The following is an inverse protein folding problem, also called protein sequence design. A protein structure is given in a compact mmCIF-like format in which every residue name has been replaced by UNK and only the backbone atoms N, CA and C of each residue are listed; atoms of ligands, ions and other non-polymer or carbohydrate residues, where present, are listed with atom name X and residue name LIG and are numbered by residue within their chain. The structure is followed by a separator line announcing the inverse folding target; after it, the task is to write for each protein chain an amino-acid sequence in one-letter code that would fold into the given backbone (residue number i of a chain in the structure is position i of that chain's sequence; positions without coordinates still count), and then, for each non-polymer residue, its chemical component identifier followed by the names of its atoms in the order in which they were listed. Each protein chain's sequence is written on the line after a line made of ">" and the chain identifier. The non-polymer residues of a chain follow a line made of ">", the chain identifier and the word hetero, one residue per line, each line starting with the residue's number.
data_IF_000794048133
#
_entry.id   IF_000794048133
#
_cell.length_a   1.000
_cell.length_b   1.000
_cell.length_c   1.000
_cell.angle_alpha   90.00
_cell.angle_beta   90.00
_cell.angle_gamma   90.00
#
_symmetry.space_group_name_H-M   'P 1'
#
loop_
_entity.id
_entity.type
_entity.pdbx_description
1 polymer ?
#
# COMPACT_ATOMS: atom_id res chain seq x y z
N UNK A 1 3.21 24.35 -9.12
CA UNK A 1 3.51 24.13 -8.15
C UNK A 1 4.65 23.19 -7.73
N UNK A 2 5.70 22.44 -7.65
CA UNK A 2 6.13 21.31 -6.97
C UNK A 2 5.49 20.51 -6.41
N UNK A 3 5.32 19.82 -6.78
CA UNK A 3 4.91 18.36 -6.09
C UNK A 3 5.12 18.07 -4.78
N UNK A 4 4.26 17.77 -3.44
CA UNK A 4 4.92 17.65 -2.42
C UNK A 4 5.14 15.66 -2.12
N UNK A 5 5.79 15.47 -1.25
CA UNK A 5 7.05 13.88 -1.34
C UNK A 5 5.67 13.14 -1.42
N UNK A 6 4.37 13.10 -0.65
CA UNK A 6 3.73 12.44 -0.94
C UNK A 6 2.80 11.96 -1.81
N UNK A 7 2.63 13.37 -3.25
CA UNK A 7 2.19 13.77 -4.43
C UNK A 7 2.95 12.72 -5.38
N UNK A 8 4.28 12.89 -5.15
CA UNK A 8 5.49 12.37 -5.96
C UNK A 8 5.49 10.85 -5.64
N UNK A 9 5.13 10.61 -4.99
CA UNK A 9 5.10 8.61 -4.15
C UNK A 9 4.11 8.27 -4.70
N UNK A 10 2.76 9.27 -4.55
CA UNK A 10 1.58 8.32 -5.50
C UNK A 10 1.37 8.59 -6.60
N UNK A 11 2.13 9.40 -7.42
CA UNK A 11 2.45 9.19 -8.84
C UNK A 11 2.99 8.34 -8.97
N UNK A 12 4.35 8.09 -8.63
CA UNK A 12 5.22 6.90 -9.10
C UNK A 12 4.63 5.37 -8.48
N UNK A 13 3.93 5.00 -7.63
CA UNK A 13 3.04 4.16 -7.34
C UNK A 13 2.07 3.64 -8.33
N UNK A 14 1.47 4.69 -8.60
CA UNK A 14 0.21 4.69 -9.70
C UNK A 14 0.87 4.24 -10.97
N UNK A 15 1.68 4.49 -11.49
CA UNK A 15 2.51 4.30 -12.58
C UNK A 15 2.93 2.96 -12.67
N UNK A 16 3.77 2.33 -11.24
CA UNK A 16 4.00 1.14 -11.16
C UNK A 16 2.80 -0.23 -10.77
N UNK A 17 2.01 0.46 -10.60
CA UNK A 17 1.08 -0.63 -10.29
C UNK A 17 0.32 -0.35 -12.10
N UNK A 18 -0.12 0.53 -12.90
CA UNK A 18 -0.78 0.53 -13.86
C UNK A 18 0.25 -0.23 -15.16
N UNK A 19 1.91 -0.64 -14.87
CA UNK A 19 3.16 -1.05 -15.46
C UNK A 19 2.52 -2.49 -15.05
N UNK A 20 2.35 -2.39 -13.64
CA UNK A 20 1.91 -3.71 -13.55
C UNK A 20 0.02 -5.02 -14.18
N UNK A 21 -0.16 -3.88 -14.77
CA UNK A 21 -1.28 -4.29 -15.68
C UNK A 21 -1.05 -4.55 -17.28
N UNK A 22 0.23 -4.39 -17.47
CA UNK A 22 0.49 -4.56 -19.52
C UNK A 22 0.78 -5.86 -19.70
N UNK A 23 0.11 -6.04 -20.48
CA UNK A 23 -0.04 -7.62 -21.15
C UNK A 23 0.90 -8.41 -21.81
N UNK A 24 2.02 -7.32 -22.31
CA UNK A 24 3.07 -7.61 -22.65
C UNK A 24 4.52 -8.47 -21.76
N UNK A 25 4.36 -8.22 -20.53
CA UNK A 25 4.76 -8.82 -19.72
C UNK A 25 4.14 -9.52 -18.88
N UNK A 26 3.12 -10.18 -18.70
CA UNK A 26 2.15 -10.72 -17.96
C UNK A 26 2.89 -11.74 -16.93
N UNK A 27 3.70 -12.40 -16.90
CA UNK A 27 4.56 -13.26 -15.77
C UNK A 27 5.06 -12.23 -14.96
N UNK A 28 5.87 -11.23 -15.28
CA UNK A 28 6.89 -10.64 -14.47
C UNK A 28 5.38 -9.44 -13.66
N UNK A 29 4.61 -8.99 -14.46
CA UNK A 29 3.60 -7.97 -13.81
C UNK A 29 2.53 -9.00 -13.39
N UNK A 30 2.11 -10.41 -13.19
CA UNK A 30 1.52 -10.87 -12.48
C UNK A 30 2.28 -11.34 -10.76
N UNK A 31 3.44 -11.47 -11.12
CA UNK A 31 4.03 -11.60 -9.43
C UNK A 31 3.96 -10.44 -9.18
N UNK A 32 4.23 -9.30 -9.37
CA UNK A 32 4.48 -8.23 -9.00
C UNK A 32 3.26 -7.59 -8.71
N UNK A 33 1.83 -7.67 -9.16
CA UNK A 33 0.53 -7.57 -9.04
C UNK A 33 0.19 -7.88 -7.96
N UNK A 34 0.30 -9.39 -7.89
CA UNK A 34 -0.04 -10.29 -6.49
C UNK A 34 0.55 -9.65 -5.02
N UNK A 35 2.01 -9.44 -5.35
CA UNK A 35 2.90 -8.74 -3.93
C UNK A 35 2.17 -7.02 -4.25
N UNK A 36 1.72 -6.75 -4.84
CA UNK A 36 1.86 -5.21 -4.23
C UNK A 36 0.05 -5.16 -3.52
N UNK A 37 -1.00 -6.43 -3.80
CA UNK A 37 -1.96 -6.81 -3.15
C UNK A 37 -2.21 -7.15 -2.08
N UNK A 38 -0.81 -7.34 -1.73
CA UNK A 38 -0.89 -8.41 -0.31
C UNK A 38 0.21 -7.58 0.58
N UNK A 39 0.22 -6.47 0.78
CA UNK A 39 0.94 -5.89 1.33
C UNK A 39 1.47 -6.21 3.22
N UNK A 40 2.48 -6.37 3.10
CA UNK A 40 3.42 -6.51 4.79
C UNK A 40 3.73 -5.38 5.56
N UNK A 41 3.93 -5.69 7.10
CA UNK A 41 4.38 -5.03 7.93
C UNK A 41 5.70 -4.28 7.53
N UNK A 42 5.86 -2.88 7.13
CA UNK A 42 6.92 -2.65 6.66
C UNK A 42 6.92 -2.00 5.26
N UNK A 43 6.01 -2.33 4.63
CA UNK A 43 5.90 -1.61 3.05
C UNK A 43 5.54 0.05 3.61
N UNK A 44 5.58 0.25 2.39
CA UNK A 44 4.91 1.72 1.73
C UNK A 44 3.86 1.45 1.10
N UNK A 45 2.24 2.20 1.32
CA UNK A 45 1.29 1.60 0.98
C UNK A 45 0.79 3.09 0.46
N UNK A 46 -0.12 3.02 -0.66
CA UNK A 46 -0.62 4.13 -1.27
C UNK A 46 -2.36 3.94 -1.23
N UNK A 47 -3.18 5.13 -0.17
CA UNK A 47 -4.35 4.78 -0.44
C UNK A 47 -4.89 5.27 -1.57
N UNK A 48 -6.16 4.73 -2.63
CA UNK A 48 -7.05 5.78 -3.33
C UNK A 48 -8.00 5.12 -3.29
N UNK A 49 -9.07 6.43 -2.92
CA UNK A 49 -10.57 6.48 -3.74
C UNK A 49 -10.98 5.43 -4.65
N UNK A 50 -11.68 4.35 -4.05
CA UNK A 50 -12.34 3.58 -5.23
C UNK A 50 -12.85 4.26 -6.26
N UNK A 51 -12.51 4.34 -7.71
CA UNK A 51 -12.39 5.28 -9.24
C UNK A 51 -11.83 5.78 -8.96
N UNK A 52 -10.42 6.33 -8.08
CA UNK A 52 -10.00 7.53 -8.46
C UNK A 52 -8.46 7.53 -8.71
N UNK A 53 -7.88 7.31 -10.07
CA UNK A 53 -6.86 6.95 -10.76
C UNK A 53 -5.55 8.42 -10.25
N UNK A 54 -4.96 8.05 -9.46
CA UNK A 54 -3.82 9.57 -9.76
C UNK A 54 -4.01 10.60 -8.39
N UNK A 55 -5.12 10.63 -7.81
CA UNK A 55 -5.11 11.21 -6.70
C UNK A 55 -5.48 10.31 -5.38
N UNK A 56 -3.99 10.35 -4.58
CA UNK A 56 -3.89 9.35 -3.30
C UNK A 56 -4.66 10.07 -2.43
N UNK A 57 -5.13 9.30 -1.77
CA UNK A 57 -5.92 9.90 -0.67
C UNK A 57 -4.87 10.12 0.39
N UNK A 58 -4.07 9.25 0.99
CA UNK A 58 -2.57 9.04 1.76
C UNK A 58 -1.52 8.24 1.53
N UNK A 59 -0.43 8.21 1.94
CA UNK A 59 0.94 7.53 1.50
C UNK A 59 1.48 7.75 3.17
N UNK A 60 2.03 6.34 3.26
CA UNK A 60 2.50 6.01 4.58
C UNK A 60 2.61 4.40 4.74
N UNK A 61 3.85 4.07 5.64
CA UNK A 61 4.49 3.02 6.21
C UNK A 61 2.93 1.97 6.82
N UNK A 62 3.21 0.95 6.18
CA UNK A 62 2.17 0.15 7.16
C UNK A 62 2.52 -0.23 8.19
N UNK A 63 2.28 -0.14 9.14
CA UNK A 63 2.52 -0.58 10.66
C UNK A 63 2.32 -1.38 11.55
N UNK A 64 0.93 -2.19 11.36
CA UNK A 64 0.25 -3.05 11.44
C UNK A 64 -1.16 -3.49 10.93
N UNK A 65 -1.76 -4.66 11.15
CA UNK A 65 -2.93 -5.50 10.06
C UNK A 65 -4.12 -5.59 11.17
N UNK A 66 -4.95 -4.91 11.90
CA UNK A 66 -6.37 -5.68 11.92
C UNK A 66 -7.02 -5.97 11.03
N UNK A 67 -6.92 -7.37 11.72
CA UNK A 67 -8.16 -8.62 11.19
C UNK A 67 -9.83 -8.28 12.41
N UNK A 68 -10.83 -8.88 11.98
CA UNK A 68 -11.80 -8.67 12.20
C UNK A 68 -12.10 -9.56 13.21
N UNK A 69 -11.24 -10.92 13.37
CA UNK A 69 -11.10 -11.61 14.24
C UNK A 69 -10.58 -11.56 15.30
N UNK A 70 -10.07 -10.17 15.33
CA UNK A 70 -8.86 -10.20 16.71
C UNK A 70 -7.44 -10.90 16.80
N UNK A 71 -7.69 -11.82 15.74
CA UNK A 71 -6.71 -12.64 16.26
C UNK A 71 -5.63 -12.31 14.81
N UNK A 72 -4.31 -11.50 15.15
CA UNK A 72 -3.43 -11.26 14.13
C UNK A 72 -2.38 -12.85 14.25
N UNK A 73 -3.26 -13.30 12.82
CA UNK A 73 -2.58 -14.68 12.81
C UNK A 73 -3.60 -15.46 12.08
N UNK A 74 -3.22 -15.57 11.02
CA UNK A 74 -3.56 -16.98 10.06
C UNK A 74 -4.77 -17.71 9.62
N UNK A 75 -6.36 -17.18 10.53
CA UNK A 75 -7.30 -17.08 10.18
C UNK A 75 -7.90 -17.15 8.66
N UNK A 76 -8.64 -17.81 8.03
CA UNK A 76 -9.24 -17.32 6.63
C UNK A 76 -10.54 -17.82 6.73
N UNK A 77 -11.40 -16.93 5.62
CA UNK A 77 -12.65 -16.89 5.70
C UNK A 77 -13.06 -18.36 4.08
N UNK A 78 -13.91 -18.40 4.26
CA UNK A 78 -14.19 -20.05 3.46
C UNK A 78 -13.94 -19.61 2.14
N UNK A 79 -13.35 -18.51 1.13
CA UNK A 79 -12.42 -18.25 0.10
C UNK A 79 -10.75 -18.62 0.38
N UNK A 80 -10.61 -18.65 1.31
CA UNK A 80 -8.94 -18.62 1.91
C UNK A 80 -8.50 -17.27 2.13
N UNK A 81 -9.16 -15.98 2.44
CA UNK A 81 -8.93 -14.89 2.71
C UNK A 81 -9.42 -14.30 4.16
N UNK A 82 -7.97 -13.44 4.87
CA UNK A 82 -9.07 -13.10 5.88
C UNK A 82 -9.23 -11.44 5.91
N UNK A 83 -10.43 -11.58 6.60
CA UNK A 83 -10.82 -9.85 6.60
C UNK A 83 -10.14 -9.08 7.19
N UNK A 84 -9.38 -8.05 6.28
CA UNK A 84 -9.03 -7.70 7.24
C UNK A 84 -10.13 -5.91 7.81
N UNK A 85 -9.68 -5.69 8.82
CA UNK A 85 -10.67 -4.64 9.78
C UNK A 85 -10.16 -3.30 8.99
N UNK A 86 -8.83 -3.18 9.98
CA UNK A 86 -8.36 -1.90 9.16
C UNK A 86 -6.42 -2.19 8.87
N UNK A 87 -6.18 -0.95 8.67
CA UNK A 87 -4.73 -1.16 8.18
C UNK A 87 -4.04 0.26 9.25
N UNK A 88 -2.77 0.35 10.47
CA UNK A 88 -1.96 0.77 10.71
C UNK A 88 -1.11 1.44 9.91
N UNK A 89 -1.35 2.60 9.80
CA UNK A 89 -0.33 3.37 8.91
C UNK A 89 0.05 4.39 9.14
N UNK A 90 1.48 4.76 9.24
CA UNK A 90 2.34 5.79 9.78
C UNK A 90 2.39 6.99 8.68
N UNK A 91 1.59 7.62 8.77
CA UNK A 91 1.61 8.66 7.37
C UNK A 91 2.92 9.62 7.02
N UNK A 92 3.94 9.56 5.73
CA UNK A 92 5.02 10.23 5.55
C UNK A 92 4.82 11.54 6.05
N UNK A 93 4.21 12.33 6.33
CA UNK A 93 3.80 13.48 6.29
C UNK A 93 3.54 13.69 8.09
N UNK A 94 3.29 12.66 8.42
CA UNK A 94 3.03 12.74 10.05
C UNK A 94 3.56 11.65 10.76
N UNK A 95 5.41 11.81 10.71
CA UNK A 95 6.29 10.60 11.46
C UNK A 95 5.41 10.43 13.06
N UNK A 96 5.73 9.33 13.21
CA UNK A 96 5.58 9.16 14.54
C UNK A 96 3.93 8.67 15.29
N UNK A 97 2.99 9.22 14.10
CA UNK A 97 1.68 9.31 14.36
C UNK A 97 0.72 8.35 13.16
N UNK A 98 0.75 6.91 13.59
CA UNK A 98 0.25 5.43 13.08
C UNK A 98 -1.53 6.23 13.19
N UNK A 99 -2.03 6.39 11.68
CA UNK A 99 -3.82 6.67 12.20
C UNK A 99 -4.07 4.99 11.35
N UNK A 100 -5.61 5.15 11.98
CA UNK A 100 -6.66 3.88 11.56
C UNK A 100 -7.06 4.08 9.82
N UNK A 101 -6.58 3.14 8.81
CA UNK A 101 -7.35 3.09 7.94
C UNK A 101 -8.45 2.33 7.30
N UNK A 102 -9.53 2.60 7.92
CA UNK A 102 -10.91 1.55 7.59
C UNK A 102 -11.28 1.34 6.42
N UNK A 103 -12.02 0.02 6.05
CA UNK A 103 -12.19 0.20 4.62
C UNK A 103 -11.16 1.31 3.20
N UNK A 104 -9.94 1.25 3.59
CA UNK A 104 -9.06 1.58 2.19
C UNK A 104 -9.06 0.86 1.63
N UNK A 105 -9.10 1.16 0.48
CA UNK A 105 -8.69 0.70 -1.08
C UNK A 105 -6.44 1.29 -0.78
N UNK A 106 -5.94 0.49 -1.37
CA UNK A 106 -4.35 0.89 -1.47
C UNK A 106 -3.86 -0.73 -2.31
N UNK A 107 -2.43 -0.05 -3.05
CA UNK A 107 -1.49 -1.18 -3.05
C UNK A 107 0.13 -0.93 -2.28
N UNK A 108 0.28 -1.64 -1.82
CA UNK A 108 1.66 -1.68 -1.66
C UNK A 108 2.60 -1.23 -2.63
N UNK A 109 3.72 -0.67 -2.54
CA UNK A 109 5.06 -0.69 -2.72
C UNK A 109 6.28 -1.34 -2.40
N UNK A 110 5.98 -2.60 -3.32
CA UNK A 110 7.14 -3.60 -2.35
C UNK A 110 8.79 -3.11 -2.68
N UNK A 111 9.15 -2.19 -1.79
CA UNK A 111 10.34 -1.73 -1.61
C UNK A 111 11.14 -2.00 -0.96
N UNK A 112 12.74 -3.16 -0.97
CA UNK A 112 13.09 -3.45 0.31
C UNK A 112 13.79 -2.25 0.66
N UNK A 113 14.12 -1.33 0.35
CA UNK A 113 14.78 -0.39 0.67
C UNK A 113 14.46 1.37 0.85
N UNK A 114 12.75 1.15 0.70
CA UNK A 114 12.11 2.23 0.57
C UNK A 114 12.51 3.28 1.64
N UNK A 115 12.70 2.54 2.80
CA UNK A 115 12.92 3.34 4.24
C UNK A 115 14.43 4.51 3.86
N UNK A 116 15.07 3.43 3.33
CA UNK A 116 16.79 4.05 3.22
C UNK A 116 16.35 5.17 2.04
N UNK A 117 15.57 5.10 1.33
CA UNK A 117 15.79 5.71 0.01
C UNK A 117 14.99 7.42 0.27
N UNK A 118 13.72 6.87 1.49
CA UNK A 118 12.93 8.27 1.54
C UNK A 118 13.59 9.15 3.17
N UNK A 119 14.39 8.53 3.79
CA UNK A 119 15.26 8.88 4.39
C UNK A 119 16.47 9.66 4.26
N UNK A 120 17.23 9.45 2.72
CA UNK A 120 18.33 10.33 2.24
C UNK A 120 17.94 11.45 1.57
N UNK A 121 16.68 11.93 2.06
CA UNK A 121 16.32 13.36 0.99
C UNK A 121 15.54 13.97 2.33
#
# INVERSE_FOLDING_TARGET
>A
MPLNKTQLIAVLGNELWTSSLNPHAAWVTAELRERMKRPRIGDLVVEFSAGQRGDADGVGWLRAIEFADGAGGDSVNIDGRRVVDAWMVEPIDKPGQPIRWSNATFFAIPLQNARQWLAAG
#
